data_IF_224921305892
#
_entry.id   IF_224921305892
#
_cell.length_a   1.000
_cell.length_b   1.000
_cell.length_c   1.000
_cell.angle_alpha   90.00
_cell.angle_beta   90.00
_cell.angle_gamma   90.00
#
_symmetry.space_group_name_H-M   'P 1'
#
loop_
_entity.id
_entity.type
_entity.pdbx_description
1 polymer ?
#
# COMPACT_ATOMS: atom_id res chain seq x y z
N UNK A 1 26.44 9.81 -24.30
CA UNK A 1 26.04 8.39 -23.74
C UNK A 1 24.92 8.27 -25.42
N UNK A 2 25.12 6.71 -25.53
CA UNK A 2 24.27 6.56 -26.77
C UNK A 2 22.84 6.00 -26.13
N UNK A 3 21.93 6.06 -26.63
CA UNK A 3 20.39 5.74 -26.33
C UNK A 3 20.57 4.29 -26.10
N UNK A 4 21.06 3.76 -26.49
CA UNK A 4 21.37 2.37 -26.49
C UNK A 4 22.22 1.81 -25.39
N UNK A 5 23.11 2.58 -25.14
CA UNK A 5 23.77 2.46 -23.68
C UNK A 5 22.44 3.22 -22.28
N UNK A 6 21.68 4.16 -22.50
CA UNK A 6 21.24 4.65 -21.66
C UNK A 6 20.42 3.61 -21.33
N UNK A 7 19.64 2.62 -22.52
CA UNK A 7 18.24 1.74 -22.06
C UNK A 7 18.82 0.73 -21.85
N UNK A 8 20.57 0.25 -22.21
CA UNK A 8 20.72 -0.98 -20.78
C UNK A 8 20.93 -0.76 -19.79
N UNK A 9 21.72 0.71 -19.51
CA UNK A 9 21.57 1.01 -17.83
C UNK A 9 20.41 1.01 -17.11
N UNK A 10 19.46 1.94 -17.50
CA UNK A 10 18.41 2.70 -16.72
C UNK A 10 17.10 2.12 -17.28
N UNK A 11 17.06 1.11 -18.24
CA UNK A 11 15.98 0.28 -18.81
C UNK A 11 14.50 1.22 -19.19
N UNK A 12 13.73 1.24 -19.01
CA UNK A 12 12.25 2.34 -19.38
C UNK A 12 12.59 4.02 -18.71
N UNK A 13 13.77 4.12 -17.55
CA UNK A 13 14.03 5.42 -16.79
C UNK A 13 14.45 6.37 -18.16
N UNK A 14 13.89 7.30 -17.95
CA UNK A 14 14.67 8.35 -18.72
C UNK A 14 14.46 10.16 -18.05
N UNK A 15 15.01 11.13 -18.66
CA UNK A 15 14.60 12.53 -17.86
C UNK A 15 13.22 13.19 -18.11
N UNK A 16 12.52 12.31 -18.71
CA UNK A 16 11.07 12.64 -19.33
C UNK A 16 10.09 11.89 -17.84
N UNK A 17 10.41 11.12 -17.42
CA UNK A 17 9.93 10.01 -15.70
C UNK A 17 9.86 11.30 -15.22
N UNK A 18 10.70 12.42 -14.70
CA UNK A 18 10.74 13.22 -13.93
C UNK A 18 9.23 14.05 -14.04
N UNK A 19 8.59 14.66 -13.32
CA UNK A 19 8.19 15.66 -13.20
C UNK A 19 8.04 16.80 -13.25
N UNK A 20 9.19 17.02 -14.10
CA UNK A 20 9.85 18.55 -14.46
C UNK A 20 8.91 19.74 -14.90
N UNK A 21 7.87 19.23 -15.96
CA UNK A 21 6.70 20.29 -16.57
C UNK A 21 5.70 20.73 -15.73
N UNK A 22 5.45 19.70 -14.63
CA UNK A 22 4.48 20.26 -13.82
C UNK A 22 4.32 20.25 -12.63
N UNK A 23 3.88 22.08 -12.66
CA UNK A 23 3.97 23.01 -11.32
C UNK A 23 3.72 22.49 -9.99
N UNK A 24 2.26 22.23 -10.17
CA UNK A 24 1.57 21.31 -8.74
C UNK A 24 2.78 20.35 -8.26
N UNK A 25 3.30 19.06 -8.76
CA UNK A 25 4.40 18.20 -8.89
C UNK A 25 6.01 18.91 -8.18
N UNK A 26 6.24 19.50 -8.79
CA UNK A 26 7.30 19.99 -8.55
C UNK A 26 7.32 21.30 -7.46
N UNK A 27 6.43 22.03 -6.57
CA UNK A 27 6.04 22.58 -5.61
C UNK A 27 6.18 21.27 -4.62
N UNK A 28 5.53 20.17 -4.42
CA UNK A 28 5.02 19.27 -3.89
C UNK A 28 6.75 18.57 -3.51
N UNK A 29 7.38 18.35 -4.71
CA UNK A 29 8.56 17.73 -4.48
C UNK A 29 9.61 18.55 -4.05
N UNK A 30 9.54 20.02 -4.46
CA UNK A 30 10.46 20.63 -3.34
C UNK A 30 10.29 20.54 -1.86
N UNK A 31 8.77 20.67 -1.53
CA UNK A 31 8.45 20.42 0.01
C UNK A 31 8.29 19.22 0.67
N UNK A 32 8.56 18.34 -0.09
CA UNK A 32 9.25 16.58 0.55
C UNK A 32 10.29 16.60 0.51
N UNK A 33 11.38 17.15 -0.17
CA UNK A 33 12.97 16.79 -0.33
C UNK A 33 13.14 17.75 1.18
N UNK A 34 12.52 19.13 0.85
CA UNK A 34 12.56 20.44 2.22
C UNK A 34 12.21 19.49 3.59
N UNK A 35 11.16 19.16 3.53
CA UNK A 35 11.02 18.07 4.96
C UNK A 35 11.44 17.06 5.10
N UNK A 36 12.14 16.35 4.08
CA UNK A 36 13.13 15.08 4.55
C UNK A 36 14.48 15.40 4.81
N UNK A 37 14.98 16.76 4.21
CA UNK A 37 15.85 17.43 4.96
C UNK A 37 16.28 17.94 6.05
N UNK A 38 14.94 18.51 6.44
CA UNK A 38 14.78 19.14 7.91
C UNK A 38 14.75 17.84 9.01
N UNK A 39 13.92 16.72 8.45
CA UNK A 39 14.06 15.55 9.61
C UNK A 39 15.18 15.07 9.40
N UNK A 40 16.00 14.36 8.17
CA UNK A 40 17.19 13.55 8.38
C UNK A 40 18.46 14.57 9.60
N UNK A 41 18.46 15.84 8.84
CA UNK A 41 18.93 16.83 9.73
C UNK A 41 18.77 17.41 11.07
N UNK A 42 17.71 17.27 11.46
CA UNK A 42 16.86 16.99 13.21
C UNK A 42 17.45 15.86 14.07
N UNK A 43 17.30 14.24 12.92
CA UNK A 43 17.71 12.84 13.74
C UNK A 43 19.32 13.04 13.77
N UNK A 44 20.44 13.65 12.96
CA UNK A 44 21.49 14.15 12.56
C UNK A 44 21.95 15.06 13.75
N UNK A 45 21.26 16.12 13.83
CA UNK A 45 21.92 17.16 14.93
C UNK A 45 21.57 16.05 16.31
N UNK A 46 20.40 15.65 16.48
CA UNK A 46 20.51 15.14 17.79
C UNK A 46 20.59 13.60 18.00
N UNK A 47 21.59 13.49 17.11
CA UNK A 47 22.29 11.80 17.22
C UNK A 47 21.38 10.58 17.51
N UNK A 48 20.07 10.93 16.91
CA UNK A 48 19.11 9.95 17.05
C UNK A 48 19.68 8.60 15.90
N UNK A 49 20.08 8.76 15.38
CA UNK A 49 20.77 7.26 14.52
C UNK A 49 20.53 6.09 15.27
N UNK A 50 21.63 5.75 16.41
CA UNK A 50 21.87 4.99 17.06
C UNK A 50 20.49 4.40 17.35
N UNK A 51 19.69 5.19 18.18
CA UNK A 51 18.56 5.32 19.49
C UNK A 51 17.33 4.26 18.46
N UNK A 52 17.16 5.22 17.49
CA UNK A 52 15.98 4.79 15.93
C UNK A 52 16.28 3.58 15.48
N UNK A 53 17.70 3.02 15.14
CA UNK A 53 18.00 2.01 14.95
C UNK A 53 17.59 0.52 15.80
N UNK A 54 18.60 0.82 17.15
CA UNK A 54 18.39 -0.19 18.04
C UNK A 54 16.84 -0.46 18.41
N UNK A 55 16.34 0.61 18.75
CA UNK A 55 14.94 0.63 19.55
C UNK A 55 13.61 1.05 18.91
N UNK A 56 13.63 1.04 17.48
CA UNK A 56 12.47 1.14 16.82
C UNK A 56 12.63 0.28 15.31
N UNK A 57 13.66 0.35 14.50
CA UNK A 57 13.71 0.62 13.06
C UNK A 57 14.01 -1.78 13.27
N UNK A 58 14.52 -2.02 14.05
CA UNK A 58 15.14 -3.81 14.51
C UNK A 58 14.44 -4.31 15.43
N UNK A 59 13.45 -3.44 15.98
CA UNK A 59 12.29 -3.72 16.83
C UNK A 59 11.02 -4.73 16.83
N UNK A 60 11.42 -5.93 17.82
CA UNK A 60 10.41 -7.16 17.43
C UNK A 60 9.21 -7.16 18.51
N UNK A 61 9.64 -6.30 19.54
CA UNK A 61 8.12 -5.57 20.17
C UNK A 61 7.26 -5.44 19.46
N UNK A 62 5.79 -5.94 19.78
CA UNK A 62 4.66 -5.68 19.30
C UNK A 62 4.11 -4.02 19.35
N UNK A 63 4.29 -3.66 20.94
CA UNK A 63 3.58 -2.10 21.30
C UNK A 63 4.28 -1.14 19.77
N UNK A 64 5.85 -1.44 19.43
CA UNK A 64 6.20 -0.66 19.34
C UNK A 64 6.17 -0.60 17.20
N UNK A 65 5.64 -1.59 16.88
CA UNK A 65 5.34 -2.74 15.79
C UNK A 65 4.33 -2.00 15.99
N UNK A 66 3.38 -1.90 16.57
CA UNK A 66 1.77 -1.33 16.65
C UNK A 66 2.13 0.56 16.28
N UNK A 67 2.73 0.92 17.05
CA UNK A 67 3.14 2.66 16.88
C UNK A 67 3.71 2.88 15.80
N UNK A 68 4.36 1.70 14.95
CA UNK A 68 5.15 2.01 13.80
C UNK A 68 4.10 2.06 12.65
N UNK A 69 3.10 1.27 12.82
CA UNK A 69 2.00 0.99 11.36
C UNK A 69 1.23 2.40 11.75
N UNK A 70 1.00 2.48 13.09
CA UNK A 70 -0.12 3.75 13.22
C UNK A 70 0.31 5.22 12.78
N UNK A 71 1.85 5.35 13.24
CA UNK A 71 2.57 6.42 12.02
C UNK A 71 2.24 6.48 10.99
N UNK A 72 2.60 5.21 10.37
CA UNK A 72 2.70 5.08 8.85
C UNK A 72 1.43 5.36 8.42
N UNK A 73 0.41 5.25 9.25
CA UNK A 73 -1.01 5.35 8.51
C UNK A 73 -1.45 6.81 8.91
N UNK A 74 -0.79 7.18 9.87
CA UNK A 74 -1.25 8.96 9.67
C UNK A 74 -0.30 9.40 8.78
N UNK A 75 1.05 9.26 8.55
CA UNK A 75 1.39 10.18 7.32
C UNK A 75 0.95 9.94 5.81
N UNK A 76 0.61 8.50 5.54
CA UNK A 76 -0.31 8.39 4.37
C UNK A 76 -1.63 8.73 4.42
N UNK A 77 -2.44 9.12 5.60
CA UNK A 77 -3.82 10.40 5.68
C UNK A 77 -3.19 11.09 5.33
N UNK A 78 -2.49 11.82 5.44
CA UNK A 78 -2.16 13.63 5.32
C UNK A 78 -2.19 13.35 3.65
N UNK A 79 -1.42 12.57 3.16
CA UNK A 79 -1.28 12.10 1.65
C UNK A 79 -2.57 12.11 0.78
N UNK A 80 -3.39 11.16 1.76
CA UNK A 80 -4.45 10.85 1.03
C UNK A 80 -5.56 11.21 1.37
N UNK A 81 -5.21 12.29 2.59
CA UNK A 81 -6.74 13.71 2.36
C UNK A 81 -5.96 14.75 1.58
N UNK A 82 -4.73 14.81 1.31
CA UNK A 82 -4.68 15.80 0.31
C UNK A 82 -4.93 15.75 -1.22
N UNK A 83 -5.04 14.38 -1.60
CA UNK A 83 -5.67 13.91 -2.64
C UNK A 83 -7.16 14.18 -2.87
N UNK A 84 -8.03 14.11 -1.40
CA UNK A 84 -9.18 14.50 -1.46
C UNK A 84 -9.34 15.56 -1.82
N UNK A 85 -9.16 16.76 -0.88
CA UNK A 85 -9.10 17.80 -0.89
C UNK A 85 -9.04 18.45 -2.69
N UNK A 86 -7.91 17.97 -3.32
CA UNK A 86 -7.68 18.08 -4.71
C UNK A 86 -9.09 17.71 -5.78
N UNK A 87 -9.20 16.88 -5.37
CA UNK A 87 -10.83 16.16 -6.38
C UNK A 87 -11.65 16.60 -6.12
N UNK A 88 -12.05 16.96 -4.50
CA UNK A 88 -13.36 18.11 -4.05
C UNK A 88 -13.22 19.07 -4.95
N UNK A 89 -12.01 20.08 -4.72
CA UNK A 89 -12.06 21.44 -5.30
C UNK A 89 -11.69 21.24 -7.01
N UNK A 90 -11.26 20.33 -7.41
CA UNK A 90 -11.55 20.03 -9.18
C UNK A 90 -13.10 20.28 -9.25
N UNK A 91 -13.99 19.23 -8.80
CA UNK A 91 -15.11 19.14 -9.20
C UNK A 91 -16.03 20.23 -8.87
N UNK A 92 -15.48 21.34 -8.04
CA UNK A 92 -16.31 22.57 -7.48
C UNK A 92 -16.05 23.11 -8.67
N UNK A 93 -14.92 23.44 -8.85
CA UNK A 93 -14.11 24.84 -10.09
C UNK A 93 -14.51 24.19 -11.36
N UNK A 94 -14.89 22.42 -11.44
CA UNK A 94 -14.91 22.03 -12.70
C UNK A 94 -16.87 21.99 -12.75
N UNK A 95 -17.24 23.00 -12.52
CA UNK A 95 -18.56 23.03 -12.43
C UNK A 95 -19.04 23.85 -13.25
N UNK A 96 -20.33 23.31 -14.49
CA UNK A 96 -20.63 24.40 -16.01
C UNK A 96 -19.70 24.07 -17.13
N UNK A 97 -18.81 24.80 -17.40
CA UNK A 97 -18.49 25.03 -18.90
C UNK A 97 -16.91 25.16 -18.63
N UNK A 98 -16.27 25.37 -17.16
CA UNK A 98 -14.76 25.36 -16.77
C UNK A 98 -14.24 23.83 -16.27
N UNK A 99 -12.88 24.18 -17.22
CA UNK A 99 -12.11 22.47 -17.28
C UNK A 99 -11.50 22.51 -15.71
N UNK A 100 -11.49 23.55 -14.79
CA UNK A 100 -10.71 23.46 -13.24
C UNK A 100 -9.42 23.65 -13.50
N UNK A 101 -8.34 22.99 -12.97
CA UNK A 101 -7.06 22.79 -12.28
C UNK A 101 -6.48 21.47 -12.69
N UNK A 102 -7.10 19.96 -12.58
CA UNK A 102 -7.02 19.12 -12.90
C UNK A 102 -7.17 18.04 -13.88
N UNK A 103 -6.27 18.03 -14.93
CA UNK A 103 -7.01 17.49 -16.63
C UNK A 103 -7.43 15.98 -16.15
N UNK A 104 -7.66 15.23 -16.97
CA UNK A 104 -8.19 14.20 -16.87
C UNK A 104 -7.12 12.88 -16.24
N UNK A 105 -6.43 13.48 -17.50
CA UNK A 105 -4.93 12.57 -16.94
C UNK A 105 -4.15 13.09 -15.23
N UNK A 106 -4.03 13.99 -14.60
CA UNK A 106 -3.76 13.95 -13.43
C UNK A 106 -4.62 13.15 -12.75
N UNK A 107 -6.27 13.70 -12.69
CA UNK A 107 -7.47 13.40 -11.63
C UNK A 107 -7.92 11.98 -11.69
N UNK A 108 -7.61 10.93 -12.71
CA UNK A 108 -7.64 9.53 -12.82
C UNK A 108 -6.55 9.07 -11.61
N UNK A 109 -5.33 9.82 -12.05
CA UNK A 109 -3.87 9.05 -10.99
C UNK A 109 -4.35 9.65 -9.66
N UNK A 110 -4.93 10.56 -9.44
CA UNK A 110 -5.22 11.46 -7.85
C UNK A 110 -6.22 10.41 -7.68
N UNK A 111 -7.26 10.10 -7.94
CA UNK A 111 -8.51 9.38 -7.57
C UNK A 111 -7.85 7.46 -7.47
N UNK A 112 -6.93 7.11 -8.46
CA UNK A 112 -6.77 6.13 -8.16
C UNK A 112 -5.64 5.70 -7.32
N UNK A 113 -4.64 6.68 -6.55
CA UNK A 113 -3.44 6.83 -5.66
C UNK A 113 -4.20 6.55 -4.52
N UNK A 114 -5.46 8.10 -4.46
CA UNK A 114 -6.22 8.15 -2.89
C UNK A 114 -6.93 7.04 -2.73
N UNK A 115 -7.82 6.17 -3.35
CA UNK A 115 -8.34 4.81 -3.30
C UNK A 115 -7.46 3.98 -2.99
N UNK A 116 -6.39 3.64 -3.26
CA UNK A 116 -5.25 2.61 -2.91
C UNK A 116 -4.67 2.90 -1.52
N UNK A 117 -4.38 4.60 -1.48
CA UNK A 117 -3.55 5.10 -0.03
C UNK A 117 -4.45 4.76 1.17
N UNK A 118 -6.17 5.54 0.95
CA UNK A 118 -6.59 4.99 2.01
C UNK A 118 -7.19 3.50 2.67
N UNK A 119 -7.17 2.59 1.65
CA UNK A 119 -7.42 1.19 1.88
C UNK A 119 -6.49 0.54 2.88
N UNK A 120 -5.21 0.54 1.75
CA UNK A 120 -4.39 -0.11 1.64
C UNK A 120 -2.74 0.68 2.83
N UNK A 121 -2.25 1.58 2.80
CA UNK A 121 -1.82 2.27 3.27
C UNK A 121 -2.28 3.47 4.68
N UNK A 122 -3.39 3.58 5.09
CA UNK A 122 -4.28 4.08 6.01
C UNK A 122 -5.07 3.38 6.60
N UNK A 123 -6.16 2.27 6.54
CA UNK A 123 -7.17 2.07 7.19
C UNK A 123 -6.16 0.45 7.39
N UNK A 124 -5.85 -0.35 6.85
CA UNK A 124 -4.66 -1.47 7.25
C UNK A 124 -4.20 -1.29 8.22
N UNK A 125 -2.71 -0.12 7.95
CA UNK A 125 -1.86 0.31 8.97
C UNK A 125 -2.88 0.26 10.36
N UNK A 126 -3.63 1.36 10.16
CA UNK A 126 -4.26 1.86 11.33
C UNK A 126 -5.04 0.17 12.16
N UNK A 127 -5.36 -0.74 11.67
CA UNK A 127 -6.62 -1.79 12.06
C UNK A 127 -5.24 -2.74 12.96
N UNK A 128 -4.35 -2.98 11.74
CA UNK A 128 -3.32 -3.95 12.37
C UNK A 128 -2.10 -3.26 13.35
N UNK A 129 -1.88 -1.88 13.49
CA UNK A 129 -1.28 -1.74 14.53
C UNK A 129 -1.66 -1.45 15.72
N UNK A 130 -2.72 -1.10 15.82
CA UNK A 130 -3.91 -1.39 16.88
C UNK A 130 -3.85 -2.40 17.54
N UNK A 131 -4.46 -3.77 16.45
CA UNK A 131 -4.33 -5.37 16.93
C UNK A 131 -3.40 -5.18 17.57
N UNK A 132 -1.87 -5.07 16.80
CA UNK A 132 -0.69 -5.62 17.11
C UNK A 132 -0.70 -4.88 18.98
N UNK A 133 -0.81 -3.92 18.88
CA UNK A 133 -0.89 -3.48 19.85
C UNK A 133 -1.51 -3.77 21.49
N UNK A 134 -3.03 -3.82 21.01
CA UNK A 134 -3.56 -4.13 21.84
C UNK A 134 -3.58 -6.12 21.72
N UNK A 135 -3.88 -6.52 21.26
CA UNK A 135 -4.67 -8.26 21.21
C UNK A 135 -3.58 -8.39 22.34
N UNK A 136 -1.91 -8.82 22.41
CA UNK A 136 -1.46 -9.48 23.12
C UNK A 136 -1.64 -9.36 24.70
N UNK A 137 -1.71 -7.77 25.07
CA UNK A 137 -1.96 -7.85 26.43
C UNK A 137 -3.18 -8.05 26.50
N UNK A 138 -4.53 -8.03 25.79
CA UNK A 138 -5.93 -8.30 26.51
C UNK A 138 -5.89 -9.88 26.54
N UNK A 139 -5.26 -10.88 25.72
CA UNK A 139 -4.84 -12.06 26.16
C UNK A 139 -4.26 -13.15 26.67
N UNK A 140 -3.12 -11.48 27.75
CA UNK A 140 -2.17 -12.12 28.84
C UNK A 140 -0.85 -12.77 28.18
N UNK A 141 -0.54 -12.58 26.65
CA UNK A 141 0.41 -12.53 26.36
C UNK A 141 1.60 -11.62 26.55
N UNK A 142 2.97 -12.45 26.35
CA UNK A 142 4.15 -11.28 26.26
C UNK A 142 4.49 -11.06 25.37
N UNK A 143 4.22 -10.92 24.14
CA UNK A 143 4.16 -10.96 22.91
C UNK A 143 3.75 -12.12 21.97
N UNK A 144 3.87 -11.75 20.22
CA UNK A 144 3.18 -12.29 19.23
C UNK A 144 4.00 -13.43 19.19
N UNK A 145 2.95 -14.65 18.32
CA UNK A 145 3.62 -15.79 18.31
C UNK A 145 5.21 -15.46 17.27
N UNK A 146 5.25 -14.82 16.54
CA UNK A 146 6.43 -14.86 15.58
C UNK A 146 6.86 -12.76 15.51
N UNK A 147 7.27 -13.19 16.22
CA UNK A 147 8.49 -11.24 16.80
C UNK A 147 8.86 -10.66 15.72
N UNK A 148 9.88 -11.58 15.05
CA UNK A 148 10.41 -11.61 13.58
C UNK A 148 9.68 -10.96 12.25
N UNK A 149 8.90 -12.03 11.91
CA UNK A 149 7.59 -11.73 11.41
C UNK A 149 7.14 -10.68 11.39
N UNK A 150 6.28 -10.04 12.30
CA UNK A 150 5.77 -9.01 13.14
C UNK A 150 6.59 -7.86 12.32
N UNK A 151 7.88 -7.88 12.20
CA UNK A 151 8.99 -6.84 11.93
C UNK A 151 8.89 -6.62 10.41
N UNK A 152 9.10 -8.02 9.88
CA UNK A 152 9.24 -8.58 8.41
C UNK A 152 7.50 -7.44 7.73
N UNK A 153 6.22 -7.70 8.36
CA UNK A 153 5.73 -7.47 8.03
C UNK A 153 4.95 -6.05 8.21
N UNK A 154 5.46 -5.26 8.92
CA UNK A 154 5.63 -3.84 8.97
C UNK A 154 6.42 -3.32 7.99
N UNK A 155 7.93 -3.73 7.33
CA UNK A 155 8.69 -3.42 6.28
C UNK A 155 8.00 -3.48 4.94
N UNK A 156 7.26 -4.76 4.92
CA UNK A 156 7.05 -4.86 3.65
C UNK A 156 5.65 -3.76 3.12
N UNK A 157 5.00 -3.63 4.86
CA UNK A 157 4.02 -2.69 3.66
C UNK A 157 4.59 -1.17 4.24
N UNK A 158 5.79 -1.11 4.49
CA UNK A 158 6.43 0.61 4.30
C UNK A 158 7.05 0.65 3.20
N UNK A 159 7.13 -0.40 2.88
CA UNK A 159 8.26 -0.58 1.20
C UNK A 159 6.92 -0.49 -0.23
N UNK A 160 5.97 -1.01 0.80
CA UNK A 160 4.62 -1.07 -0.44
C UNK A 160 4.17 0.53 -0.69
N UNK A 161 4.10 0.75 0.56
CA UNK A 161 3.83 2.49 0.72
C UNK A 161 5.27 3.37 0.16
N UNK A 162 6.32 3.33 0.10
CA UNK A 162 6.98 3.72 -0.71
C UNK A 162 7.09 4.17 -2.13
N UNK A 163 6.92 2.50 -2.53
CA UNK A 163 6.60 2.36 -3.76
C UNK A 163 5.50 3.33 -4.34
N UNK A 164 4.58 3.43 -4.13
CA UNK A 164 3.28 4.54 -4.25
C UNK A 164 4.26 5.62 -4.20
N UNK A 165 4.79 5.72 -3.18
CA UNK A 165 4.92 7.21 -2.87
C UNK A 165 5.84 7.75 -3.92
N UNK A 166 7.30 6.91 -4.16
CA UNK A 166 8.54 7.10 -5.38
C UNK A 166 7.21 7.51 -6.94
N UNK A 167 6.21 6.63 -6.87
CA UNK A 167 5.60 7.01 -8.85
C UNK A 167 4.90 8.09 -8.96
N UNK A 168 5.06 9.35 -7.27
CA UNK A 168 4.34 10.64 -7.45
C UNK A 168 5.57 11.66 -7.96
N UNK A 169 6.89 11.36 -8.22
CA UNK A 169 8.17 11.91 -8.51
C UNK A 169 8.83 10.72 -9.35
N UNK A 170 8.50 9.79 -9.93
CA UNK A 170 9.47 9.01 -10.90
C UNK A 170 8.29 7.97 -11.89
N UNK A 171 7.82 8.56 -12.84
CA UNK A 171 7.12 8.10 -13.53
C UNK A 171 5.66 8.64 -13.17
N UNK A 172 4.78 7.49 -13.10
CA UNK A 172 3.24 8.26 -12.86
C UNK A 172 2.97 7.09 -12.23
N UNK A 173 1.54 7.18 -11.85
CA UNK A 173 0.70 6.26 -10.99
C UNK A 173 -0.42 5.66 -11.96
N UNK A 174 -1.23 4.73 -11.71
CA UNK A 174 -2.59 4.02 -12.46
C UNK A 174 -3.34 4.84 -12.18
N UNK A 175 -3.97 4.91 -13.38
CA UNK A 175 -5.11 5.74 -14.03
C UNK A 175 -6.55 4.95 -14.06
N UNK A 176 -6.56 3.51 -13.50
CA UNK A 176 -7.81 2.95 -13.52
C UNK A 176 -7.89 2.39 -12.78
N UNK A 177 -8.44 3.49 -11.51
CA UNK A 177 -9.28 3.00 -10.32
C UNK A 177 -8.04 2.21 -9.20
N UNK A 178 -8.92 2.37 -8.08
CA UNK A 178 -8.08 1.54 -6.83
C UNK A 178 -7.98 0.05 -6.95
N UNK A 179 -8.90 -0.79 -7.92
CA UNK A 179 -9.01 -1.96 -8.48
C UNK A 179 -8.27 -2.88 -9.99
N UNK A 180 -7.47 -1.43 -10.65
CA UNK A 180 -6.85 -1.58 -11.95
C UNK A 180 -8.12 -2.63 -12.68
N UNK A 181 -8.97 -2.16 -13.04
CA UNK A 181 -9.94 -3.51 -14.20
C UNK A 181 -9.37 -3.80 -15.32
N UNK A 182 -9.47 -4.86 -15.59
CA UNK A 182 -9.14 -5.54 -16.43
C UNK A 182 -10.51 -4.90 -17.83
N UNK A 183 -10.56 -4.73 -19.00
CA UNK A 183 -9.15 -4.70 -19.59
C UNK A 183 -8.44 -3.08 -19.55
N UNK A 184 -8.50 -2.15 -18.89
CA UNK A 184 -8.06 -0.94 -18.76
C UNK A 184 -6.92 -0.69 -18.35
N UNK A 185 -6.25 -1.97 -17.27
CA UNK A 185 -5.12 -1.84 -16.91
C UNK A 185 -3.89 -2.85 -17.78
N UNK A 186 -4.39 -3.56 -18.97
CA UNK A 186 -3.87 -3.83 -19.80
C UNK A 186 -2.56 -3.39 -20.45
N UNK A 187 -1.52 -3.59 -21.37
CA UNK A 187 -1.30 -2.87 -21.94
C UNK A 187 -1.26 -2.35 -23.19
N UNK A 188 -2.58 -2.80 -23.93
CA UNK A 188 -3.16 -2.23 -25.18
C UNK A 188 -3.53 -0.62 -24.56
N UNK A 189 -4.21 -0.76 -23.28
CA UNK A 189 -5.17 0.33 -23.05
C UNK A 189 -3.98 1.74 -21.86
N UNK A 190 -3.24 0.77 -21.24
CA UNK A 190 -2.56 1.60 -20.24
C UNK A 190 -1.47 1.21 -20.53
N UNK A 191 -0.03 1.96 -21.61
CA UNK A 191 1.34 1.16 -21.74
C UNK A 191 2.39 1.31 -20.87
N UNK A 192 2.20 2.77 -20.09
CA UNK A 192 2.94 3.20 -18.97
C UNK A 192 3.38 2.45 -17.59
N UNK A 193 3.71 3.22 -16.55
CA UNK A 193 4.34 2.41 -15.73
C UNK A 193 3.61 2.72 -14.57
N UNK A 194 2.33 2.96 -14.90
CA UNK A 194 1.13 3.10 -13.08
C UNK A 194 0.86 2.33 -12.93
N UNK A 195 0.25 1.47 -13.83
CA UNK A 195 -0.33 -0.02 -13.30
C UNK A 195 1.17 -1.28 -12.77
N UNK A 196 2.07 -0.60 -13.12
CA UNK A 196 3.46 -1.31 -12.82
C UNK A 196 3.35 -0.73 -10.97
N UNK A 197 3.77 -0.39 -11.05
CA UNK A 197 3.68 1.14 -9.39
C UNK A 197 2.54 -0.02 -8.92
N UNK A 198 1.30 0.05 -9.53
CA UNK A 198 0.07 -0.46 -8.75
C UNK A 198 0.14 -1.85 -8.51
N UNK A 199 0.66 -2.60 -8.96
CA UNK A 199 1.27 -4.02 -8.84
C UNK A 199 1.65 -4.41 -7.64
N UNK A 200 3.48 -3.56 -7.88
CA UNK A 200 4.26 -4.16 -7.52
C UNK A 200 4.29 -3.58 -5.68
N UNK A 201 3.26 -2.29 -5.53
CA UNK A 201 3.30 -1.73 -4.33
C UNK A 201 2.60 -2.45 -3.57
N UNK A 202 1.37 -3.23 -4.30
CA UNK A 202 0.29 -3.91 -3.50
C UNK A 202 0.50 -5.64 -3.13
N UNK A 203 1.61 -5.97 -4.07
CA UNK A 203 2.26 -7.54 -4.20
C UNK A 203 3.25 -7.38 -2.60
N UNK A 204 3.75 -6.51 -2.82
CA UNK A 204 5.27 -6.09 -1.70
C UNK A 204 3.81 -5.99 0.07
N UNK A 205 3.13 -5.25 -0.23
CA UNK A 205 2.62 -4.88 1.00
C UNK A 205 1.55 -6.27 1.18
N UNK A 206 1.35 -6.54 0.63
CA UNK A 206 -0.05 -7.91 0.32
C UNK A 206 0.68 -8.96 1.12
N UNK A 207 2.16 -9.23 0.87
CA UNK A 207 2.80 -10.84 1.66
C UNK A 207 3.08 -9.91 2.95
N UNK A 208 3.27 -8.65 3.05
CA UNK A 208 3.22 -7.99 4.96
C UNK A 208 2.05 -7.92 5.48
N UNK A 209 0.78 -8.21 5.05
CA UNK A 209 -0.82 -8.12 5.64
C UNK A 209 -0.83 -9.66 5.88
N UNK A 210 -0.58 -10.64 4.40
CA UNK A 210 -0.67 -12.02 5.24
C UNK A 210 0.04 -12.98 5.82
N UNK A 211 1.24 -12.31 6.33
CA UNK A 211 1.94 -12.68 7.39
C UNK A 211 1.74 -12.08 8.79
N UNK A 212 1.25 -11.10 8.78
CA UNK A 212 0.11 -10.22 10.03
C UNK A 212 -0.69 -11.27 10.23
N UNK A 213 -1.25 -11.27 9.51
CA UNK A 213 -2.70 -12.20 9.38
C UNK A 213 -2.75 -13.66 10.35
N UNK A 214 -1.42 -14.16 9.39
CA UNK A 214 -0.93 -15.07 9.98
C UNK A 214 -0.61 -15.43 11.82
N UNK A 215 -0.10 -14.61 11.81
CA UNK A 215 1.02 -14.17 13.16
C UNK A 215 -0.13 -13.57 14.49
N UNK A 216 -1.15 -13.14 13.81
CA UNK A 216 -2.15 -12.67 15.11
C UNK A 216 -2.60 -13.44 15.17
N UNK A 217 -3.32 -14.16 14.39
CA UNK A 217 -4.03 -15.48 14.26
C UNK A 217 -3.80 -16.47 15.14
N UNK A 218 -2.37 -16.96 14.80
CA UNK A 218 -1.45 -18.13 15.69
C UNK A 218 -1.45 -17.57 17.79
N UNK A 219 -1.14 -16.05 17.27
CA UNK A 219 -1.08 -15.39 18.82
C UNK A 219 -2.36 -15.85 19.54
N UNK A 220 -3.58 -15.66 18.80
CA UNK A 220 -4.89 -15.63 19.74
C UNK A 220 -5.25 -16.96 19.74
N UNK A 221 -4.77 -17.79 19.05
CA UNK A 221 -5.00 -19.38 19.54
C UNK A 221 -4.09 -20.02 20.50
N UNK A 222 -3.04 -19.63 20.31
CA UNK A 222 -2.07 -21.13 20.85
C UNK A 222 -1.05 -19.95 22.08
N UNK A 223 -1.38 -18.24 22.16
CA UNK A 223 -0.74 -18.00 23.38
C UNK A 223 -1.27 -17.01 24.41
N UNK A 224 -3.04 -17.53 24.82
CA UNK A 224 -3.46 -17.13 25.90
C UNK A 224 -3.09 -17.31 27.10
N UNK A 225 -3.55 -16.27 28.24
CA UNK A 225 -3.33 -17.00 29.70
C UNK A 225 -3.77 -18.24 29.39
N UNK A 226 -3.53 -18.88 30.80
CA UNK A 226 -4.01 -19.98 31.67
C UNK A 226 -5.58 -19.63 32.15
N UNK A 227 -6.46 -20.28 31.80
CA UNK A 227 -7.93 -20.51 32.13
C UNK A 227 -8.67 -19.25 31.05
N UNK A 228 -8.18 -18.67 30.21
CA UNK A 228 -8.48 -17.84 29.14
C UNK A 228 -9.69 -19.17 27.97
N UNK A 229 -10.20 -19.41 28.33
CA UNK A 229 -11.11 -20.02 26.97
C UNK A 229 -11.23 -19.09 26.17
N UNK A 230 -12.07 -19.85 24.57
CA UNK A 230 -12.39 -18.48 23.50
C UNK A 230 -13.33 -17.62 23.42
N UNK A 231 -14.49 -18.22 24.71
CA UNK A 231 -15.96 -17.43 25.09
C UNK A 231 -15.57 -16.45 26.41
N UNK A 232 -14.22 -16.58 26.44
CA UNK A 232 -14.07 -15.92 27.60
C UNK A 232 -13.07 -14.53 27.39
N UNK A 233 -12.36 -14.56 25.72
CA UNK A 233 -11.52 -13.28 25.66
C UNK A 233 -12.48 -11.80 25.38
N UNK A 234 -11.58 -10.86 25.54
CA UNK A 234 -12.34 -9.87 25.31
C UNK A 234 -13.30 -9.75 23.39
N UNK A 235 -14.09 -8.65 23.27
CA UNK A 235 -14.86 -8.75 22.08
C UNK A 235 -13.64 -8.17 21.00
N UNK A 236 -12.85 -7.33 21.30
CA UNK A 236 -11.80 -6.78 20.24
C UNK A 236 -10.60 -7.81 19.56
N UNK A 237 -10.68 -8.82 21.03
CA UNK A 237 -9.81 -9.72 20.24
C UNK A 237 -10.65 -10.69 19.74
N UNK A 238 -11.84 -11.14 19.61
CA UNK A 238 -12.61 -11.88 18.91
C UNK A 238 -12.75 -11.55 17.13
N UNK A 239 -13.05 -10.12 17.57
CA UNK A 239 -13.72 -9.40 16.29
C UNK A 239 -11.81 -9.40 15.31
N UNK A 240 -10.87 -9.20 16.30
CA UNK A 240 -9.48 -9.63 15.28
C UNK A 240 -9.20 -10.59 15.35
N UNK A 241 -9.68 -11.85 15.71
CA UNK A 241 -9.46 -13.33 15.38
C UNK A 241 -10.44 -13.18 13.85
N UNK A 242 -11.53 -12.97 13.96
CA UNK A 242 -12.53 -12.92 12.87
C UNK A 242 -11.61 -12.19 11.28
N UNK A 243 -11.28 -10.93 11.66
CA UNK A 243 -10.60 -10.01 10.58
C UNK A 243 -9.05 -11.20 10.23
N UNK A 244 -8.46 -11.46 10.92
CA UNK A 244 -7.26 -12.54 10.24
C UNK A 244 -7.58 -13.98 10.34
N UNK A 245 -8.68 -14.48 10.61
CA UNK A 245 -9.05 -15.60 9.55
C UNK A 245 -9.60 -15.05 7.95
N UNK A 246 -9.82 -14.03 8.36
CA UNK A 246 -10.51 -13.14 6.78
C UNK A 246 -9.45 -12.87 5.65
N UNK A 247 -7.74 -12.55 6.50
CA UNK A 247 -6.92 -11.71 5.81
C UNK A 247 -6.66 -12.96 5.47
N UNK A 248 -6.65 -14.08 6.36
CA UNK A 248 -5.54 -15.92 5.83
C UNK A 248 -5.70 -15.99 4.31
N UNK A 249 -7.52 -16.06 4.38
CA UNK A 249 -8.30 -16.32 3.26
C UNK A 249 -8.41 -16.02 2.20
N UNK A 250 -8.23 -14.63 2.18
CA UNK A 250 -8.73 -13.56 1.25
C UNK A 250 -7.44 -13.34 0.30
N UNK A 251 -6.59 -12.80 0.90
CA UNK A 251 -5.37 -12.48 0.36
C UNK A 251 -4.43 -12.87 -0.15
N UNK A 252 -4.72 -14.20 -0.73
CA UNK A 252 -3.79 -15.03 -1.52
C UNK A 252 -4.72 -14.92 -2.53
N UNK A 253 -5.67 -14.34 -2.96
CA UNK A 253 -6.09 -14.34 -4.16
C UNK A 253 -6.10 -12.83 -4.67
N UNK A 254 -6.07 -12.22 -4.29
CA UNK A 254 -5.53 -10.75 -4.41
C UNK A 254 -3.95 -10.89 -4.81
N UNK A 255 -3.34 -11.96 -4.58
CA UNK A 255 -1.26 -12.17 -5.04
C UNK A 255 -1.71 -12.43 -5.96
N UNK A 256 -2.71 -13.96 -6.44
CA UNK A 256 -2.62 -14.65 -7.92
C UNK A 256 -3.48 -13.23 -8.90
N UNK A 257 -4.42 -12.74 -8.48
CA UNK A 257 -4.75 -11.83 -9.39
C UNK A 257 -3.85 -10.67 -10.21
N UNK A 258 -3.32 -10.20 -9.12
CA UNK A 258 -1.94 -9.16 -9.60
C UNK A 258 -0.82 -10.08 -9.90
N UNK A 259 -0.66 -11.36 -9.70
CA UNK A 259 0.42 -12.13 -10.80
C UNK A 259 -0.06 -12.14 -12.20
N UNK A 260 -1.44 -12.74 -11.69
CA UNK A 260 -1.62 -12.51 -13.28
C UNK A 260 -1.77 -12.08 -14.17
N UNK A 261 -2.27 -10.73 -13.33
CA UNK A 261 -1.68 -9.09 -14.39
C UNK A 261 -0.95 -8.87 -14.52
N UNK A 262 -0.01 -8.87 -13.31
CA UNK A 262 1.65 -8.70 -14.06
C UNK A 262 2.04 -10.07 -15.24
N UNK A 263 1.73 -11.26 -15.48
CA UNK A 263 2.02 -11.91 -16.44
C UNK A 263 1.50 -11.49 -17.55
N UNK A 264 0.40 -10.57 -17.93
CA UNK A 264 -0.51 -10.34 -18.99
C UNK A 264 0.26 -9.26 -19.58
N UNK A 265 0.97 -8.47 -18.14
CA UNK A 265 1.54 -7.51 -18.60
C UNK A 265 3.11 -7.50 -19.21
N UNK A 266 3.91 -8.23 -18.41
CA UNK A 266 5.46 -8.51 -18.59
C UNK A 266 5.54 -9.85 -20.05
N UNK A 267 5.12 -10.91 -19.79
CA UNK A 267 5.35 -12.58 -20.38
C UNK A 267 4.41 -12.23 -21.69
N UNK A 268 3.20 -11.45 -21.74
CA UNK A 268 2.11 -11.61 -23.07
C UNK A 268 1.64 -12.97 -23.02
N UNK A 269 0.84 -13.37 -21.30
CA UNK A 269 -0.05 -13.57 -21.36
C UNK A 269 -1.33 -13.08 -21.56
N UNK A 270 -2.64 -14.35 -21.45
CA UNK A 270 -3.58 -13.66 -21.70
C UNK A 270 -5.09 -14.41 -20.70
N UNK A 271 -4.82 -13.92 -19.73
CA UNK A 271 -5.32 -14.19 -18.16
C UNK A 271 -7.09 -13.23 -18.70
N UNK A 272 -6.66 -12.05 -18.99
CA UNK A 272 -7.81 -10.85 -18.98
C UNK A 272 -7.93 -10.08 -20.18
N UNK A 273 -6.86 -10.24 -20.87
CA UNK A 273 -7.10 -9.44 -22.15
C UNK A 273 -8.06 -9.64 -23.08
N UNK A 274 -8.63 -8.95 -24.14
CA UNK A 274 -10.16 -9.25 -24.96
C UNK A 274 -9.45 -10.49 -26.08
N UNK A 275 -8.36 -10.34 -26.42
CA UNK A 275 -7.74 -11.15 -27.67
C UNK A 275 -6.96 -12.75 -26.77
N UNK A 276 -6.87 -13.45 -27.55
CA UNK A 276 -5.61 -14.42 -27.59
C UNK A 276 -7.03 -15.87 -26.30
N UNK A 277 -8.00 -15.43 -26.60
CA UNK A 277 -8.90 -16.07 -25.49
C UNK A 277 -9.16 -15.88 -23.66
N UNK A 278 -8.74 -14.80 -23.57
CA UNK A 278 -8.53 -14.10 -22.22
C UNK A 278 -9.76 -13.84 -22.35
N UNK A 279 -10.31 -13.37 -20.89
CA UNK A 279 -11.69 -12.90 -20.10
C UNK A 279 -11.40 -11.67 -19.41
N UNK A 280 -11.58 -10.55 -19.25
CA UNK A 280 -11.74 -9.20 -18.46
C UNK A 280 -12.63 -9.26 -17.48
N UNK A 281 -14.07 -10.21 -17.40
CA UNK A 281 -14.56 -10.36 -16.54
C UNK A 281 -14.53 -11.12 -15.34
N UNK A 282 -13.18 -12.50 -15.60
CA UNK A 282 -12.34 -13.61 -15.12
C UNK A 282 -11.84 -12.48 -13.28
N UNK A 283 -10.94 -11.41 -14.11
CA UNK A 283 -10.29 -10.20 -13.10
C UNK A 283 -11.59 -9.15 -11.76
N UNK A 284 -12.37 -9.46 -12.82
CA UNK A 284 -13.36 -8.60 -11.89
C UNK A 284 -14.07 -9.83 -10.98
N UNK A 285 -14.58 -10.97 -11.60
CA UNK A 285 -14.72 -12.18 -10.38
C UNK A 285 -13.58 -12.40 -9.42
N UNK A 286 -12.57 -12.37 -9.27
CA UNK A 286 -11.59 -12.91 -8.84
C UNK A 286 -11.29 -11.57 -7.71
N UNK A 287 -11.07 -10.61 -8.20
CA UNK A 287 -10.55 -8.92 -7.27
C UNK A 287 -11.66 -9.27 -6.24
N UNK A 288 -13.16 -9.55 -6.79
CA UNK A 288 -14.06 -8.96 -5.23
C UNK A 288 -14.18 -10.39 -4.34
N UNK A 289 -13.77 -11.63 -4.93
CA UNK A 289 -13.41 -12.49 -4.16
C UNK A 289 -12.81 -12.44 -3.05
N UNK A 290 -11.20 -10.99 -3.13
CA UNK A 290 -10.92 -10.72 -2.77
C UNK A 290 -11.24 -9.56 -1.58
N UNK A 291 -11.58 -8.68 -2.70
CA UNK A 291 -11.83 -7.36 -2.46
C UNK A 291 -13.31 -6.95 -1.28
N UNK A 292 -14.66 -8.44 -1.00
CA UNK A 292 -15.54 -7.52 -0.68
C UNK A 292 -15.47 -8.91 0.72
N UNK A 293 -14.09 -9.83 1.25
CA UNK A 293 -14.45 -10.05 2.58
C UNK A 293 -12.95 -9.29 2.94
N UNK A 294 -12.06 -8.54 2.46
CA UNK A 294 -11.44 -7.37 2.66
C UNK A 294 -11.68 -5.73 3.37
N UNK A 295 -13.54 -5.73 3.00
CA UNK A 295 -14.16 -4.30 3.73
C UNK A 295 -14.77 -4.80 4.89
N UNK A 296 -14.63 -6.18 5.24
CA UNK A 296 -15.25 -6.68 7.30
C UNK A 296 -13.85 -6.72 8.08
#
# INVERSE_FOLDING_TARGET
MSDSMLKTIFGRLTLESFPIHEPILLATFAGVVLGGIVVVGAITYFKLWSYLWKEWFTSVDHKKIGIMYMILGLVMLLRGFADALMMRAQQAMAFGANEGFLPAHHYDQVFTAHGVIMIFFVAMPFVTGIMNYVVPLQIGARDVSFPFLNNFSFWMTAAGAAIVMVSLFVGEFARTGWLAMAPLSGLDYSPDVGVDYYIWALQVAGVGTLLSGVNLLATIIKMRAPGMGLMKMPVFTWTALATNVLIVAAFPILTAVLAMLSLDRYVGTNFFTNTGGGNPMMYVNMIWIWGHPEVY
#
